data_IF_945630359515
#
_entry.id   IF_945630359515
#
_cell.length_a   1.000
_cell.length_b   1.000
_cell.length_c   1.000
_cell.angle_alpha   90.00
_cell.angle_beta   90.00
_cell.angle_gamma   90.00
#
_symmetry.space_group_name_H-M   'P 1'
#
loop_
_entity.id
_entity.type
_entity.pdbx_description
1 polymer ?
#
# COMPACT_ATOMS: atom_id res chain seq x y z
N UNK A 1 -9.24 23.87 -12.82
CA UNK A 1 -8.43 23.84 -11.35
C UNK A 1 -9.07 23.73 -9.88
N UNK A 2 -9.44 24.51 -9.63
CA UNK A 2 -10.37 24.40 -8.28
C UNK A 2 -10.44 23.08 -8.40
N UNK A 3 -11.23 22.21 -8.93
CA UNK A 3 -11.69 20.70 -8.45
C UNK A 3 -10.55 19.71 -8.41
N UNK A 4 -9.92 20.43 -8.57
CA UNK A 4 -8.24 19.12 -7.88
C UNK A 4 -7.98 19.34 -6.98
N UNK A 5 -7.95 20.16 -6.35
CA UNK A 5 -7.63 20.83 -5.02
C UNK A 5 -8.35 20.54 -3.25
N UNK A 6 -10.34 20.78 -4.11
CA UNK A 6 -11.16 20.09 -3.08
C UNK A 6 -10.93 18.59 -3.11
N UNK A 7 -10.90 18.21 -4.35
CA UNK A 7 -10.94 16.66 -4.10
C UNK A 7 -9.81 15.94 -3.64
N UNK A 8 -8.48 16.59 -3.68
CA UNK A 8 -7.05 15.89 -2.53
C UNK A 8 -7.80 16.22 -1.04
N UNK A 9 -8.17 17.75 -1.38
CA UNK A 9 -8.47 17.64 0.64
C UNK A 9 -9.53 16.74 1.36
N UNK A 10 -10.36 16.70 0.25
CA UNK A 10 -11.29 15.49 0.69
C UNK A 10 -10.59 14.07 0.49
N UNK A 11 -9.85 13.87 0.25
CA UNK A 11 -9.00 12.42 0.02
C UNK A 11 -8.48 12.30 1.42
N UNK A 12 -7.56 13.49 1.60
CA UNK A 12 -6.70 13.88 3.19
C UNK A 12 -8.02 13.14 3.94
N UNK A 13 -8.46 14.26 4.26
CA UNK A 13 -9.63 13.82 5.07
C UNK A 13 -10.27 12.45 5.30
N UNK A 14 -10.71 11.92 4.32
CA UNK A 14 -11.12 10.47 4.26
C UNK A 14 -10.28 9.60 5.02
N UNK A 15 -8.99 9.72 4.51
CA UNK A 15 -7.32 8.92 5.18
C UNK A 15 -7.30 9.08 6.25
N UNK A 16 -7.37 10.40 6.75
CA UNK A 16 -7.24 10.77 8.51
C UNK A 16 -7.97 10.39 9.23
N UNK A 17 -9.56 10.06 9.06
CA UNK A 17 -10.60 9.49 9.44
C UNK A 17 -10.49 7.71 9.40
N UNK A 18 -10.06 7.61 8.28
CA UNK A 18 -9.87 5.86 7.90
C UNK A 18 -8.79 5.01 8.32
N UNK A 19 -8.00 5.35 8.14
CA UNK A 19 -6.83 5.00 8.55
C UNK A 19 -5.82 5.44 9.65
N UNK A 20 -5.93 6.75 10.04
CA UNK A 20 -5.47 7.48 10.64
C UNK A 20 -5.76 7.26 12.53
N UNK A 21 -7.59 6.81 12.34
CA UNK A 21 -8.13 7.07 13.22
C UNK A 21 -8.39 8.21 14.15
N UNK A 22 -8.22 9.57 12.93
CA UNK A 22 -8.79 10.71 13.60
C UNK A 22 -10.33 10.42 13.81
N UNK A 23 -10.79 11.63 14.91
CA UNK A 23 -11.98 11.87 15.25
C UNK A 23 -12.69 13.24 15.05
N UNK A 24 -12.19 14.09 14.49
CA UNK A 24 -12.77 15.56 14.28
C UNK A 24 -11.81 15.76 13.16
N UNK A 25 -12.14 17.32 12.74
CA UNK A 25 -11.83 18.26 11.84
C UNK A 25 -10.77 19.10 12.04
N UNK A 26 -10.80 19.15 13.42
CA UNK A 26 -9.84 19.95 14.12
C UNK A 26 -8.41 18.95 14.10
N UNK A 27 -8.47 18.03 14.32
CA UNK A 27 -7.59 16.75 14.37
C UNK A 27 -6.59 17.07 12.71
N UNK A 28 -7.51 16.93 11.79
CA UNK A 28 -6.80 16.92 10.56
C UNK A 28 -6.60 18.52 9.92
N UNK A 29 -7.16 19.72 10.24
CA UNK A 29 -6.58 20.64 9.55
C UNK A 29 -5.26 21.41 11.00
N UNK A 30 -4.84 20.61 11.71
CA UNK A 30 -3.24 20.94 12.60
C UNK A 30 -2.31 20.41 12.06
N UNK A 31 -2.99 18.96 10.86
CA UNK A 31 -1.95 17.85 10.91
C UNK A 31 -1.19 18.32 9.25
N UNK A 32 0.27 18.11 9.60
CA UNK A 32 1.16 19.02 8.58
C UNK A 32 0.85 17.99 7.50
N UNK A 33 1.45 17.99 5.96
CA UNK A 33 1.04 17.48 4.71
C UNK A 33 2.57 16.64 5.64
N UNK A 34 3.78 16.92 5.66
CA UNK A 34 4.51 15.86 6.11
C UNK A 34 4.53 14.59 7.14
N UNK A 35 3.77 14.96 8.12
CA UNK A 35 3.60 14.39 9.25
C UNK A 35 2.12 13.46 8.87
N UNK A 36 1.68 13.63 8.05
CA UNK A 36 -0.23 13.26 6.97
C UNK A 36 0.88 12.10 6.21
N UNK A 37 1.74 12.34 5.33
CA UNK A 37 2.63 11.34 4.90
C UNK A 37 3.44 10.44 5.44
N UNK A 38 3.92 10.65 6.77
CA UNK A 38 4.95 10.14 6.90
C UNK A 38 3.84 8.65 8.13
N UNK A 39 2.49 9.29 8.71
CA UNK A 39 1.30 8.02 9.07
C UNK A 39 0.76 7.35 8.21
N UNK A 40 0.61 7.82 6.80
CA UNK A 40 0.06 7.35 5.90
C UNK A 40 1.25 5.81 5.42
N UNK A 41 2.61 6.61 5.24
CA UNK A 41 3.51 5.54 5.34
C UNK A 41 3.53 4.22 6.47
N UNK A 42 3.83 5.23 7.80
CA UNK A 42 3.49 4.05 8.67
C UNK A 42 2.72 3.10 8.98
N UNK A 43 1.14 3.37 8.84
CA UNK A 43 0.15 2.58 8.27
C UNK A 43 -0.01 1.37 7.14
N UNK A 44 0.78 1.91 5.96
CA UNK A 44 0.95 0.96 5.42
C UNK A 44 1.86 0.05 5.42
N UNK A 45 2.78 0.15 6.43
CA UNK A 45 4.08 -0.72 6.55
C UNK A 45 2.97 -1.60 8.25
N UNK A 46 2.16 -0.84 8.41
CA UNK A 46 1.59 -1.78 9.09
C UNK A 46 0.89 -3.04 8.71
N UNK A 47 0.14 -2.52 7.75
CA UNK A 47 -1.08 -3.65 6.60
C UNK A 47 -0.19 -4.72 6.59
N UNK A 48 1.36 -4.52 6.41
CA UNK A 48 2.10 -5.38 5.57
C UNK A 48 2.28 -6.60 6.81
N UNK A 49 2.92 -5.87 8.31
CA UNK A 49 2.92 -6.64 9.76
C UNK A 49 1.14 -7.38 9.90
N UNK A 50 0.65 -6.87 9.83
CA UNK A 50 -1.08 -7.90 9.91
C UNK A 50 -1.13 -8.69 8.97
N UNK A 51 -0.67 -8.53 7.37
CA UNK A 51 -0.86 -9.59 6.31
C UNK A 51 0.05 -10.57 6.69
N UNK A 52 1.51 -10.30 7.27
CA UNK A 52 2.29 -11.82 7.56
C UNK A 52 1.95 -12.27 9.10
N UNK A 53 1.11 -11.67 10.21
CA UNK A 53 0.72 -12.19 10.85
C UNK A 53 -0.70 -13.20 10.40
N UNK A 54 -1.34 -12.72 9.60
CA UNK A 54 -2.79 -13.50 9.33
C UNK A 54 -1.98 -14.50 8.06
N UNK A 55 -0.99 -14.64 6.86
CA UNK A 55 -0.44 -15.79 6.64
C UNK A 55 0.52 -16.65 7.67
N UNK A 56 0.77 -16.04 8.78
CA UNK A 56 1.40 -17.10 9.39
C UNK A 56 0.50 -17.64 10.09
N UNK A 57 -0.83 -17.47 10.59
CA UNK A 57 -1.67 -18.66 10.74
C UNK A 57 -2.14 -19.41 9.80
N UNK A 58 -2.18 -18.70 8.64
CA UNK A 58 -3.06 -19.71 7.59
C UNK A 58 -1.74 -20.65 7.37
N UNK A 59 -0.88 -20.27 7.62
CA UNK A 59 0.36 -21.51 7.17
C UNK A 59 0.82 -22.04 8.31
N UNK A 60 0.37 -21.74 9.76
CA UNK A 60 0.24 -22.89 10.45
C UNK A 60 -0.89 -23.88 10.30
N UNK A 61 -2.80 -23.26 10.08
CA UNK A 61 -3.11 -23.69 9.74
C UNK A 61 -3.01 -25.02 9.04
N UNK A 62 -2.41 -24.58 7.59
CA UNK A 62 -2.11 -25.35 6.57
C UNK A 62 -1.11 -26.74 6.29
N UNK A 63 0.18 -26.14 7.38
CA UNK A 63 1.11 -27.22 7.74
C UNK A 63 0.21 -28.08 8.16
N UNK A 64 -1.20 -28.10 9.63
CA UNK A 64 -1.90 -29.21 10.07
C UNK A 64 -2.67 -30.19 9.02
N UNK A 65 -3.14 -29.58 7.99
CA UNK A 65 -3.67 -30.38 7.09
C UNK A 65 -3.34 -30.61 5.81
N UNK A 66 -1.95 -30.09 5.48
CA UNK A 66 -1.59 -30.23 4.00
C UNK A 66 -0.08 -30.59 3.87
N UNK A 67 -0.28 -32.39 3.68
CA UNK A 67 0.64 -33.24 3.38
C UNK A 67 0.12 -33.58 1.55
N UNK A 68 1.03 -33.39 0.89
CA UNK A 68 1.04 -33.99 -0.66
C UNK A 68 1.98 -35.72 -0.52
N UNK A 69 1.43 -36.34 -1.12
CA UNK A 69 2.03 -37.44 -1.36
C UNK A 69 3.36 -37.88 -2.36
N UNK A 70 4.79 -37.67 -2.03
CA UNK A 70 6.18 -37.69 -3.13
C UNK A 70 7.14 -39.57 -2.65
N UNK A 71 6.51 -40.04 -3.39
CA UNK A 71 6.28 -41.42 -3.19
C UNK A 71 5.80 -42.11 -2.11
N UNK A 72 6.53 -42.93 -1.81
CA UNK A 72 5.85 -44.01 -0.41
C UNK A 72 5.73 -42.34 0.77
N UNK A 73 6.01 -41.15 0.96
CA UNK A 73 5.93 -40.38 1.94
C UNK A 73 5.34 -38.93 1.64
N UNK A 74 4.83 -38.82 2.88
CA UNK A 74 3.64 -37.50 2.69
C UNK A 74 4.26 -36.45 3.18
N UNK A 75 4.61 -35.53 2.57
CA UNK A 75 5.09 -34.18 2.72
C UNK A 75 4.63 -33.05 2.77
N UNK A 76 5.37 -32.08 3.64
CA UNK A 76 4.31 -30.73 3.84
C UNK A 76 4.31 -30.14 2.26
N UNK A 77 3.31 -29.70 1.57
CA UNK A 77 3.01 -28.75 0.41
C UNK A 77 4.03 -27.22 0.18
N UNK A 78 4.24 -26.67 0.91
CA UNK A 78 5.13 -25.78 1.56
C UNK A 78 6.55 -25.95 2.55
N UNK A 79 7.59 -25.54 1.83
CA UNK A 79 8.63 -26.35 2.75
C UNK A 79 9.04 -25.20 3.92
N UNK A 80 8.98 -23.51 3.36
CA UNK A 80 9.02 -22.61 4.25
C UNK A 80 8.21 -21.45 4.09
N UNK A 81 8.04 -21.21 5.25
CA UNK A 81 6.74 -19.69 5.33
C UNK A 81 6.80 -18.95 4.37
N UNK A 82 8.29 -18.38 3.81
CA UNK A 82 8.79 -17.26 2.49
C UNK A 82 7.80 -18.03 1.34
N UNK A 83 7.88 -19.18 1.09
CA UNK A 83 7.14 -19.30 -0.04
C UNK A 83 5.75 -19.27 -0.56
N UNK A 84 5.31 -19.09 0.92
CA UNK A 84 3.21 -18.73 1.06
C UNK A 84 3.21 -16.97 0.81
N UNK A 85 4.45 -16.57 1.88
CA UNK A 85 4.31 -15.32 2.19
C UNK A 85 5.67 -14.06 2.08
N UNK A 86 6.38 -13.64 1.42
CA UNK A 86 7.54 -13.05 1.19
C UNK A 86 7.28 -11.41 2.11
N UNK A 87 7.37 -11.43 3.03
CA UNK A 87 7.40 -10.36 3.70
C UNK A 87 8.51 -9.02 3.63
N UNK A 88 9.73 -9.44 2.80
CA UNK A 88 10.99 -8.54 2.42
C UNK A 88 10.07 -7.80 1.03
N UNK A 89 9.83 -8.61 0.53
CA UNK A 89 9.50 -8.42 -0.89
C UNK A 89 8.18 -7.31 -0.97
N UNK A 90 7.07 -8.12 0.01
CA UNK A 90 5.94 -6.94 0.46
C UNK A 90 6.35 -5.29 0.73
N UNK A 91 7.37 -4.88 1.52
CA UNK A 91 8.15 -4.34 2.34
C UNK A 91 8.53 -3.03 0.85
N UNK A 92 9.02 -4.13 0.03
CA UNK A 92 9.53 -3.11 -1.22
C UNK A 92 8.59 -2.76 -2.15
N UNK A 93 7.36 -3.26 -2.31
CA UNK A 93 6.26 -3.27 -2.75
C UNK A 93 5.59 -1.88 -2.55
N UNK A 94 5.58 -1.39 -0.63
CA UNK A 94 4.90 -0.36 -0.57
C UNK A 94 5.86 0.78 -0.18
N UNK A 95 7.52 0.20 -0.54
CA UNK A 95 8.46 1.73 -0.96
C UNK A 95 8.16 2.38 -1.82
N UNK A 96 8.13 1.42 -2.86
CA UNK A 96 7.63 1.75 -4.38
C UNK A 96 7.11 3.35 -4.49
N UNK A 97 7.42 4.57 -4.57
CA UNK A 97 6.94 5.70 -4.94
C UNK A 97 6.22 5.14 -6.52
N UNK A 98 4.35 5.44 -5.62
CA UNK A 98 3.83 5.60 -6.95
C UNK A 98 4.58 5.48 -8.51
N UNK A 99 4.22 3.94 -8.45
CA UNK A 99 5.06 3.94 -10.11
C UNK A 99 5.16 4.85 -11.12
N UNK A 100 6.45 4.84 -11.34
CA UNK A 100 7.20 5.80 -12.84
C UNK A 100 5.97 5.81 -13.89
N UNK A 101 5.80 7.06 -14.19
CA UNK A 101 4.82 7.47 -15.15
C UNK A 101 5.70 6.25 -16.24
N UNK A 102 4.74 5.63 -17.46
CA UNK A 102 5.17 4.78 -18.03
C UNK A 102 5.58 5.81 -19.13
N UNK A 103 6.39 5.84 -20.30
CA UNK A 103 6.95 6.71 -20.97
C UNK A 103 5.69 7.42 -21.85
N UNK A 104 4.35 6.82 -21.96
CA UNK A 104 3.71 7.59 -22.72
C UNK A 104 3.05 8.49 -21.61
N UNK A 105 2.63 7.89 -19.92
CA UNK A 105 1.97 8.52 -19.58
C UNK A 105 2.86 10.21 -18.74
N UNK A 106 4.60 10.07 -18.84
CA UNK A 106 4.79 11.26 -19.10
C UNK A 106 4.93 12.39 -20.09
N UNK A 107 4.66 11.91 -21.36
CA UNK A 107 4.72 12.54 -22.47
C UNK A 107 3.06 12.99 -22.35
N UNK A 108 2.21 12.86 -21.99
CA UNK A 108 0.86 13.32 -21.83
C UNK A 108 1.05 14.56 -20.98
N UNK A 109 1.90 13.45 -19.18
CA UNK A 109 1.52 15.09 -18.83
C UNK A 109 2.38 16.35 -18.82
N UNK A 110 3.76 15.42 -19.91
CA UNK A 110 4.47 17.45 -20.48
C UNK A 110 3.61 18.06 -21.23
N UNK A 111 3.04 17.00 -22.28
CA UNK A 111 1.85 17.78 -23.33
C UNK A 111 1.37 18.52 -22.60
N UNK A 112 -0.14 18.69 -21.56
CA UNK A 112 -0.58 18.80 -20.73
C UNK A 112 -0.12 19.89 -19.70
N UNK A 113 1.42 19.58 -19.59
CA UNK A 113 2.00 21.34 -18.55
C UNK A 113 2.25 22.26 -19.85
N UNK A 114 2.48 22.17 -21.10
CA UNK A 114 2.48 22.82 -21.94
C UNK A 114 1.64 23.61 -22.18
N UNK A 115 0.66 22.85 -22.41
CA UNK A 115 -1.09 23.52 -22.84
C UNK A 115 -1.20 24.20 -21.75
N UNK A 116 -1.20 24.14 -20.88
CA UNK A 116 -1.76 25.37 -19.21
C UNK A 116 -0.74 26.51 -19.27
N UNK A 117 0.28 26.10 -19.78
CA UNK A 117 1.20 27.35 -20.11
C UNK A 117 0.96 28.34 -21.23
N UNK A 118 0.42 28.00 -22.38
CA UNK A 118 0.40 28.63 -23.74
C UNK A 118 -1.25 29.45 -23.66
N UNK A 119 -2.43 29.20 -22.56
CA UNK A 119 -3.42 29.52 -22.94
C UNK A 119 -3.36 30.71 -21.06
N UNK A 120 -2.96 31.12 -20.82
CA UNK A 120 -2.57 32.18 -19.43
C UNK A 120 -2.34 33.45 -20.56
#
# INVERSE_FOLDING_TARGET
MKENYQSVYENIILNCFRFLKFKNLYEVEVLTLYEYQLRMQAYRLSRVDHEYDMHMKAWLNNQVKGTKEQGNKQVPIYKKFTQFFDYEKRLKEIEKPLQQLTEQENKMAQAARQANQKGG
#
